data_IF_506211500426
#
_entry.id   IF_506211500426
#
_cell.length_a   1.000
_cell.length_b   1.000
_cell.length_c   1.000
_cell.angle_alpha   90.00
_cell.angle_beta   90.00
_cell.angle_gamma   90.00
#
_symmetry.space_group_name_H-M   'P 1'
#
loop_
_entity.id
_entity.type
_entity.pdbx_description
1 polymer ?
#
# COMPACT_ATOMS: atom_id res chain seq x y z
N UNK A 1 -38.03 26.39 17.54
CA UNK A 1 -36.91 26.87 16.83
C UNK A 1 -35.91 26.43 17.61
N UNK A 2 -34.80 26.09 16.50
CA UNK A 2 -33.36 26.04 17.41
C UNK A 2 -32.74 27.19 17.49
N UNK A 3 -32.11 27.61 18.91
CA UNK A 3 -31.76 28.73 19.12
C UNK A 3 -30.65 28.96 18.41
N UNK A 4 -30.22 30.30 17.17
CA UNK A 4 -29.40 30.07 16.53
C UNK A 4 -27.64 30.26 17.41
N UNK A 5 -27.81 30.85 18.31
CA UNK A 5 -26.64 30.88 19.19
C UNK A 5 -26.02 29.96 20.05
N UNK A 6 -26.75 28.75 19.57
CA UNK A 6 -26.50 27.36 20.44
C UNK A 6 -25.53 26.40 19.30
N UNK A 7 -25.57 27.10 18.44
CA UNK A 7 -25.08 26.48 16.72
C UNK A 7 -23.85 27.17 16.55
N UNK A 8 -24.07 28.43 17.02
CA UNK A 8 -22.31 29.32 16.75
C UNK A 8 -21.57 28.62 17.86
N UNK A 9 -22.25 28.61 19.26
CA UNK A 9 -21.18 28.38 20.25
C UNK A 9 -20.94 26.79 20.62
N UNK A 10 -21.85 25.86 19.58
CA UNK A 10 -21.42 24.57 19.71
C UNK A 10 -20.10 24.40 18.53
N UNK A 11 -20.21 25.05 17.27
CA UNK A 11 -19.13 25.06 16.50
C UNK A 11 -18.18 25.51 16.69
N UNK A 12 -18.16 26.68 17.55
CA UNK A 12 -16.72 27.28 17.98
C UNK A 12 -16.24 26.65 18.89
N UNK A 13 -16.69 26.11 20.04
CA UNK A 13 -16.43 25.03 21.22
C UNK A 13 -15.92 24.08 20.36
N UNK A 14 -16.58 23.36 19.10
CA UNK A 14 -15.79 22.18 18.55
C UNK A 14 -14.38 22.60 18.07
N UNK A 15 -14.79 23.77 17.32
CA UNK A 15 -13.36 24.66 16.34
C UNK A 15 -12.19 24.70 17.59
N UNK A 16 -12.23 24.56 18.86
CA UNK A 16 -11.28 25.11 19.69
C UNK A 16 -10.96 23.63 20.17
N UNK A 17 -11.49 22.79 20.04
CA UNK A 17 -11.08 21.19 20.55
C UNK A 17 -9.26 20.86 19.69
N UNK A 18 -8.32 20.72 20.02
CA UNK A 18 -7.26 20.62 19.42
C UNK A 18 -7.64 19.09 18.61
N UNK A 19 -7.76 18.83 17.53
CA UNK A 19 -7.65 17.51 16.39
C UNK A 19 -7.02 16.69 17.56
N UNK A 20 -8.00 15.31 17.66
CA UNK A 20 -7.40 14.01 18.46
C UNK A 20 -6.25 13.62 17.25
N UNK A 21 -5.01 13.80 17.98
CA UNK A 21 -3.75 12.96 17.04
C UNK A 21 -4.26 11.52 16.79
N UNK A 22 -4.96 11.41 15.56
CA UNK A 22 -5.20 10.09 14.67
C UNK A 22 -4.54 9.84 13.86
N UNK A 23 -4.30 9.05 14.07
CA UNK A 23 -3.31 8.63 12.90
C UNK A 23 -4.13 7.61 11.77
N UNK A 24 -3.50 7.77 10.58
CA UNK A 24 -4.78 6.64 9.41
C UNK A 24 -4.77 5.58 9.84
N UNK A 25 -4.20 4.81 10.74
CA UNK A 25 -4.22 3.03 11.16
C UNK A 25 -5.31 3.08 12.06
N UNK A 26 -5.09 3.88 13.67
CA UNK A 26 -6.17 4.15 14.23
C UNK A 26 -7.34 4.37 13.69
N UNK A 27 -7.31 5.48 12.51
CA UNK A 27 -8.92 5.57 12.43
C UNK A 27 -9.63 4.54 11.30
N UNK A 28 -8.33 3.43 10.59
CA UNK A 28 -9.16 2.75 9.67
C UNK A 28 -9.68 1.27 11.13
N UNK A 29 -9.00 1.12 12.14
CA UNK A 29 -9.56 0.10 13.24
C UNK A 29 -10.85 0.85 13.59
N UNK A 30 -10.96 2.09 13.85
CA UNK A 30 -12.06 2.77 14.43
C UNK A 30 -13.47 2.90 13.26
N UNK A 31 -13.15 3.06 12.08
CA UNK A 31 -14.25 3.27 11.01
C UNK A 31 -14.35 2.46 9.76
N UNK A 32 -13.21 2.15 9.48
CA UNK A 32 -13.21 1.19 8.06
C UNK A 32 -13.79 -0.34 8.02
N UNK A 33 -14.68 -0.54 7.50
CA UNK A 33 -15.18 -1.73 6.68
C UNK A 33 -15.37 -2.23 5.54
N UNK A 34 -14.62 -3.45 5.36
CA UNK A 34 -14.37 -3.63 4.70
C UNK A 34 -15.64 -4.12 3.64
N UNK A 35 -15.62 -4.12 2.11
CA UNK A 35 -17.21 -5.07 1.34
C UNK A 35 -16.92 -6.44 1.12
N UNK A 36 -17.66 -7.09 1.32
CA UNK A 36 -17.69 -8.34 0.76
C UNK A 36 -17.53 -8.49 -1.12
N UNK A 37 -17.44 -7.39 -1.61
CA UNK A 37 -17.18 -6.99 -3.12
C UNK A 37 -15.58 -7.19 -3.47
N UNK A 38 -14.88 -6.82 -2.69
CA UNK A 38 -13.44 -6.20 -2.65
C UNK A 38 -12.85 -7.12 -1.38
N UNK A 39 -13.14 -7.62 -1.15
CA UNK A 39 -12.85 -8.28 0.44
C UNK A 39 -12.91 -9.45 0.71
N UNK A 40 -11.99 -10.65 0.91
CA UNK A 40 -12.11 -11.64 1.30
C UNK A 40 -12.33 -12.33 2.63
N UNK A 41 -12.10 -10.88 3.69
CA UNK A 41 -12.31 -10.88 5.11
C UNK A 41 -13.28 -9.56 5.22
N UNK A 42 -14.84 -9.38 4.75
CA UNK A 42 -15.59 -8.64 5.26
C UNK A 42 -15.97 -8.07 6.53
N UNK A 43 -16.07 -6.94 6.60
CA UNK A 43 -16.61 -6.66 7.93
C UNK A 43 -15.54 -5.42 8.54
N UNK A 44 -15.28 -5.54 10.15
CA UNK A 44 -14.22 -3.86 10.29
C UNK A 44 -12.59 -4.65 10.43
N UNK A 45 -12.37 -3.23 9.43
CA UNK A 45 -10.08 -3.39 9.39
C UNK A 45 -9.93 -3.87 10.91
N UNK A 46 -9.13 -4.57 10.66
CA UNK A 46 -8.01 -4.60 11.56
C UNK A 46 -7.15 -4.64 11.33
N UNK A 47 -5.76 -3.70 11.66
CA UNK A 47 -4.59 -3.57 11.77
C UNK A 47 -3.99 -4.47 12.29
N UNK A 48 -4.02 -5.49 12.91
CA UNK A 48 -3.44 -6.17 13.90
C UNK A 48 -3.85 -7.96 12.30
N UNK A 49 -4.47 -7.48 11.82
CA UNK A 49 -4.32 -8.37 10.41
C UNK A 49 -2.97 -8.93 9.52
N UNK A 50 -2.48 -6.89 9.46
CA UNK A 50 -1.37 -7.24 8.45
C UNK A 50 -0.88 -6.15 9.19
N UNK A 51 -0.08 -6.06 10.47
CA UNK A 51 0.48 -4.88 11.14
C UNK A 51 1.84 -4.56 11.00
N UNK A 52 2.15 -5.10 9.72
CA UNK A 52 3.21 -4.26 9.17
C UNK A 52 2.61 -3.22 8.30
N UNK A 53 1.43 -3.14 8.17
CA UNK A 53 0.69 -1.84 7.17
C UNK A 53 0.40 -0.68 8.51
N UNK A 54 0.78 -0.85 9.85
CA UNK A 54 0.34 -0.22 10.54
C UNK A 54 1.23 1.56 10.33
N UNK A 55 2.46 1.05 10.85
CA UNK A 55 3.67 2.22 10.47
C UNK A 55 3.39 3.24 8.99
N UNK A 56 3.18 2.22 7.96
CA UNK A 56 3.17 2.45 6.77
C UNK A 56 2.19 3.70 6.63
N UNK A 57 1.06 3.34 7.02
CA UNK A 57 -0.10 3.96 7.43
C UNK A 57 -0.03 5.40 8.30
N UNK A 58 0.19 5.22 9.37
CA UNK A 58 0.83 6.23 10.69
C UNK A 58 2.05 7.07 9.75
N UNK A 59 2.45 6.71 8.80
CA UNK A 59 4.00 7.97 7.99
C UNK A 59 2.77 8.59 7.11
N UNK A 60 1.87 8.00 6.89
CA UNK A 60 0.85 9.30 5.61
C UNK A 60 -0.31 10.31 6.86
N UNK A 61 0.10 10.19 7.71
CA UNK A 61 -0.37 11.16 8.67
C UNK A 61 -0.32 12.31 8.83
N UNK A 62 -0.96 13.55 8.71
CA UNK A 62 -0.37 14.91 9.17
C UNK A 62 0.33 15.01 9.74
N UNK A 63 0.43 14.37 11.08
CA UNK A 63 1.53 14.75 12.26
C UNK A 63 2.98 13.84 11.94
N UNK A 64 3.17 13.36 10.67
CA UNK A 64 4.58 12.52 10.13
C UNK A 64 4.97 13.82 9.55
N UNK A 65 5.99 14.19 9.56
CA UNK A 65 7.09 14.64 8.44
C UNK A 65 7.50 14.35 7.37
N UNK A 66 7.48 13.74 7.17
CA UNK A 66 7.59 12.84 6.21
C UNK A 66 6.69 13.50 4.66
N UNK A 67 7.29 13.39 3.66
CA UNK A 67 6.76 13.93 2.64
C UNK A 67 5.79 12.94 1.44
N UNK A 68 6.86 11.59 1.19
CA UNK A 68 6.69 11.09 0.43
C UNK A 68 6.86 9.33 1.05
N UNK A 69 5.82 8.59 1.45
CA UNK A 69 6.06 7.28 1.75
C UNK A 69 6.20 6.19 0.44
N UNK A 70 6.89 5.42 0.56
CA UNK A 70 7.02 4.58 -0.52
C UNK A 70 7.13 2.98 -0.10
N UNK A 71 6.33 1.98 -1.00
CA UNK A 71 5.91 0.66 -0.43
C UNK A 71 6.06 -0.28 -1.72
N UNK A 72 7.65 -0.73 -1.99
CA UNK A 72 8.18 -1.69 -2.97
C UNK A 72 7.45 -2.86 -2.24
N UNK A 73 6.39 -3.54 -3.15
CA UNK A 73 5.62 -5.12 -2.09
C UNK A 73 5.11 -6.03 -3.18
N UNK A 74 5.31 -7.16 -2.24
CA UNK A 74 4.78 -8.34 -3.16
C UNK A 74 3.08 -8.33 -3.62
N UNK A 75 2.64 -9.09 -4.29
CA UNK A 75 1.36 -9.26 -4.88
C UNK A 75 0.53 -9.49 -3.10
N UNK A 76 -0.84 -9.07 -3.25
CA UNK A 76 -1.57 -9.72 -2.18
C UNK A 76 -1.60 -8.94 -0.61
N UNK A 77 -0.54 -8.35 -0.44
CA UNK A 77 -0.33 -7.70 0.97
C UNK A 77 -0.78 -6.68 1.27
N UNK A 78 -2.24 -6.23 1.12
CA UNK A 78 -3.08 -4.96 1.62
C UNK A 78 -2.24 -3.74 0.88
N UNK A 79 -1.21 -3.20 0.80
CA UNK A 79 -0.94 -2.10 -0.26
C UNK A 79 -1.77 -1.14 -0.61
N UNK A 80 -3.11 -1.79 -1.24
CA UNK A 80 -3.67 -0.45 -1.69
C UNK A 80 -4.95 -0.37 -0.62
N UNK A 81 -5.41 -1.68 -0.05
CA UNK A 81 -6.56 -1.25 0.79
C UNK A 81 -5.30 -0.41 2.34
N UNK A 82 -3.91 0.11 2.14
CA UNK A 82 -3.45 1.01 3.21
C UNK A 82 -3.73 2.10 2.21
N UNK A 83 -3.84 2.52 0.82
CA UNK A 83 -4.53 3.54 0.26
C UNK A 83 -5.33 3.91 0.58
N UNK A 84 -6.75 2.90 0.56
CA UNK A 84 -7.85 3.17 0.82
C UNK A 84 -8.10 3.77 2.28
N UNK A 85 -7.52 3.69 3.32
CA UNK A 85 -7.55 3.66 4.88
C UNK A 85 -7.35 5.15 4.32
N UNK A 86 -6.35 4.96 4.30
CA UNK A 86 -5.52 6.81 3.93
C UNK A 86 -6.57 7.89 3.41
N UNK A 87 -6.68 7.15 2.47
CA UNK A 87 -8.06 8.12 1.46
C UNK A 87 -9.27 8.25 2.70
N UNK A 88 -10.14 7.27 2.87
CA UNK A 88 -10.56 7.74 4.06
C UNK A 88 -10.39 8.78 5.28
N UNK A 89 -8.82 8.42 5.69
CA UNK A 89 -8.86 9.17 6.86
C UNK A 89 -8.93 10.52 6.49
N UNK A 90 -8.46 11.03 4.79
CA UNK A 90 -8.18 12.54 4.09
C UNK A 90 -9.71 12.89 4.17
N UNK A 91 -10.47 12.06 3.81
CA UNK A 91 -12.05 12.24 3.77
C UNK A 91 -12.72 12.83 5.09
N UNK A 92 -12.45 12.38 5.78
CA UNK A 92 -12.89 12.32 7.61
C UNK A 92 -12.38 13.48 8.20
N UNK A 93 -11.24 13.07 8.45
CA UNK A 93 -10.00 13.98 9.17
C UNK A 93 -9.28 14.78 8.81
N UNK A 94 -8.59 15.13 7.64
CA UNK A 94 -7.47 15.84 7.59
C UNK A 94 -8.12 16.10 5.61
N UNK A 95 -9.34 17.14 5.23
CA UNK A 95 -10.15 17.11 4.18
C UNK A 95 -8.75 17.89 3.44
N UNK A 96 -8.76 17.85 2.15
CA UNK A 96 -8.09 18.48 0.82
C UNK A 96 -7.83 17.80 -0.70
N UNK A 97 -7.26 18.32 -1.30
CA UNK A 97 -7.51 17.77 -2.59
C UNK A 97 -6.88 17.00 -2.57
N UNK A 98 -6.81 15.65 -3.18
CA UNK A 98 -6.54 14.55 -3.04
C UNK A 98 -6.49 13.50 -4.55
N UNK A 99 -5.60 13.07 -5.28
CA UNK A 99 -5.21 12.82 -6.75
C UNK A 99 -5.02 10.91 -6.17
N UNK A 100 -5.76 10.11 -6.80
CA UNK A 100 -5.28 8.81 -7.02
C UNK A 100 -5.70 8.17 -8.30
N UNK A 101 -3.61 7.79 -8.74
CA UNK A 101 -3.67 7.19 -9.92
C UNK A 101 -3.53 6.32 -10.11
N UNK A 102 -4.09 5.77 -11.06
CA UNK A 102 -4.53 4.27 -11.23
C UNK A 102 -3.10 3.67 -12.53
N UNK A 103 -3.00 2.58 -13.22
CA UNK A 103 -2.02 2.43 -14.64
C UNK A 103 -3.20 2.86 -15.88
N UNK A 104 -4.37 3.02 -15.83
CA UNK A 104 -5.28 3.40 -17.22
C UNK A 104 -6.66 4.12 -15.90
N UNK A 105 -6.78 4.98 -17.33
CA UNK A 105 -8.08 5.74 -16.63
C UNK A 105 -9.44 4.85 -16.91
N UNK A 106 -9.67 3.23 -17.16
CA UNK A 106 -10.21 2.26 -17.15
C UNK A 106 -10.23 1.13 -15.74
N UNK A 107 -8.81 1.29 -15.47
CA UNK A 107 -8.29 0.86 -13.99
C UNK A 107 -9.26 1.53 -12.97
N UNK A 108 -8.78 3.16 -13.37
CA UNK A 108 -9.16 4.00 -12.25
C UNK A 108 -10.68 4.39 -11.95
N UNK A 109 -11.55 3.65 -13.03
CA UNK A 109 -13.22 3.86 -13.43
C UNK A 109 -13.31 2.47 -12.40
N UNK A 110 -12.72 1.30 -12.61
CA UNK A 110 -13.10 0.05 -12.25
C UNK A 110 -12.63 0.25 -10.50
N UNK A 111 -11.76 0.64 -9.90
CA UNK A 111 -11.45 1.26 -8.87
C UNK A 111 -12.31 1.47 -7.96
N UNK A 112 -12.78 2.82 -8.61
CA UNK A 112 -13.53 3.77 -7.72
C UNK A 112 -14.99 2.83 -7.61
N UNK A 113 -15.41 2.37 -8.50
CA UNK A 113 -16.81 1.50 -8.42
C UNK A 113 -16.78 0.13 -7.45
N UNK A 114 -15.57 -0.48 -7.60
CA UNK A 114 -15.56 -1.77 -7.38
C UNK A 114 -14.65 -1.77 -5.73
N UNK A 115 -13.68 -0.50 -5.39
CA UNK A 115 -13.53 -0.31 -3.87
C UNK A 115 -13.76 0.87 -3.36
N UNK A 116 -13.62 2.18 -4.04
CA UNK A 116 -13.83 3.29 -3.09
C UNK A 116 -15.60 3.61 -2.70
N UNK A 117 -16.39 3.40 -4.20
CA UNK A 117 -17.76 3.64 -3.27
C UNK A 117 -18.00 2.66 -2.71
N UNK A 118 -18.22 1.43 -2.55
CA UNK A 118 -18.43 0.34 -1.54
C UNK A 118 -17.36 0.63 0.07
N UNK A 119 -16.22 1.31 -0.13
CA UNK A 119 -15.42 2.10 1.16
C UNK A 119 -16.01 3.17 1.70
N UNK A 120 -16.81 4.07 0.73
CA UNK A 120 -17.50 5.28 1.09
C UNK A 120 -19.21 4.85 2.10
N UNK A 121 -19.60 4.03 0.75
CA UNK A 121 -20.92 3.25 1.36
C UNK A 121 -20.97 2.75 2.55
N UNK A 122 -20.05 1.54 3.07
CA UNK A 122 -20.17 0.89 3.73
C UNK A 122 -19.64 1.76 5.47
N UNK A 123 -18.55 2.66 5.11
CA UNK A 123 -18.53 3.53 6.56
C UNK A 123 -19.40 4.75 6.61
N UNK A 124 -20.22 4.44 7.79
CA UNK A 124 -20.54 6.08 7.99
C UNK A 124 -19.88 7.09 8.38
N UNK A 125 -18.77 7.13 8.55
CA UNK A 125 -17.90 8.26 8.63
C UNK A 125 -17.42 9.18 7.84
N UNK A 126 -17.37 8.22 6.46
CA UNK A 126 -17.37 8.99 5.03
C UNK A 126 -18.57 9.06 4.19
N UNK A 127 -19.57 7.89 4.28
CA UNK A 127 -20.74 8.21 3.60
C UNK A 127 -22.17 9.60 4.00
N UNK A 128 -21.76 9.87 5.51
CA UNK A 128 -22.50 11.42 5.73
C UNK A 128 -21.38 12.48 5.49
N UNK A 129 -20.50 12.31 4.90
CA UNK A 129 -19.41 13.29 4.29
C UNK A 129 -19.29 13.83 3.06
N UNK A 130 -19.61 12.30 2.01
CA UNK A 130 -19.68 12.13 0.45
C UNK A 130 -20.77 12.03 0.13
N UNK A 131 -21.39 12.90 -0.32
CA UNK A 131 -23.24 13.23 -0.85
C UNK A 131 -23.32 12.01 -2.03
N UNK A 132 -24.58 11.35 -1.75
CA UNK A 132 -25.17 10.74 -3.06
C UNK A 132 -24.79 11.33 -4.22
N UNK A 133 -24.73 10.68 -5.11
CA UNK A 133 -23.79 10.53 -6.50
C UNK A 133 -25.55 11.32 -7.47
N UNK A 134 -26.17 10.60 -7.15
CA UNK A 134 -27.76 11.09 -7.64
C UNK A 134 -28.38 12.34 -6.55
N UNK A 135 -27.80 12.88 -5.56
CA UNK A 135 -28.45 14.23 -4.97
C UNK A 135 -28.23 15.22 -5.96
N UNK A 136 -29.33 16.14 -6.11
CA UNK A 136 -29.18 17.32 -6.85
C UNK A 136 -28.22 17.80 -5.94
N UNK A 137 -26.92 18.81 -6.82
CA UNK A 137 -26.02 19.68 -7.05
C UNK A 137 -24.65 18.58 -6.09
N UNK A 138 -24.73 17.27 -6.51
CA UNK A 138 -23.54 16.63 -5.77
C UNK A 138 -22.67 16.84 -6.27
N UNK A 139 -22.22 17.27 -7.37
CA UNK A 139 -20.52 17.35 -8.26
C UNK A 139 -19.73 15.92 -8.09
N UNK A 140 -20.75 14.85 -7.51
CA UNK A 140 -19.81 13.87 -7.73
C UNK A 140 -20.47 12.67 -9.07
N UNK A 141 -18.91 12.25 -9.54
CA UNK A 141 -19.02 11.46 -10.92
C UNK A 141 -18.28 10.16 -10.14
N UNK A 142 -18.00 9.36 -11.87
CA UNK A 142 -17.16 8.41 -11.03
C UNK A 142 -15.97 8.28 -10.78
N UNK A 143 -15.12 9.16 -11.28
CA UNK A 143 -14.09 9.81 -11.61
C UNK A 143 -13.82 11.30 -10.54
N UNK A 144 -14.42 11.64 -9.44
CA UNK A 144 -14.78 12.44 -8.70
C UNK A 144 -15.84 12.26 -8.04
N UNK A 145 -15.30 12.54 -6.39
CA UNK A 145 -15.92 12.78 -5.08
C UNK A 145 -15.52 13.89 -4.31
N UNK A 146 -16.59 14.87 -4.40
CA UNK A 146 -16.71 15.84 -3.33
C UNK A 146 -17.39 15.84 -2.26
N UNK A 147 -16.73 16.41 -1.48
CA UNK A 147 -16.35 16.70 -0.02
C UNK A 147 -16.31 17.95 0.72
N UNK A 148 -16.95 18.02 2.20
CA UNK A 148 -16.34 19.43 2.92
C UNK A 148 -14.89 19.46 2.99
N UNK A 149 -14.53 20.11 2.70
CA UNK A 149 -12.92 21.07 2.58
C UNK A 149 -12.10 20.53 1.44
N UNK A 150 -12.37 19.20 0.79
CA UNK A 150 -11.52 18.63 -0.14
C UNK A 150 -12.93 17.65 -1.82
N UNK A 151 -11.73 17.70 -2.22
CA UNK A 151 -12.01 16.60 -3.43
C UNK A 151 -11.26 15.34 -3.51
N UNK A 152 -11.94 14.13 -3.88
CA UNK A 152 -11.01 12.92 -4.49
C UNK A 152 -11.01 13.53 -6.05
N UNK A 153 -9.85 13.31 -6.74
CA UNK A 153 -10.17 12.72 -7.82
C UNK A 153 -9.32 11.73 -8.52
N UNK A 154 -9.19 10.93 -9.19
CA UNK A 154 -9.20 9.71 -10.15
C UNK A 154 -9.06 9.54 -11.22
N UNK A 155 -7.87 9.30 -11.62
CA UNK A 155 -7.20 9.13 -13.74
C UNK A 155 -6.38 8.13 -13.85
N UNK A 156 -6.41 7.57 -14.67
CA UNK A 156 -5.54 6.51 -15.12
C UNK A 156 -3.33 7.56 -15.24
N UNK A 157 -2.62 6.73 -15.24
CA UNK A 157 -1.32 7.20 -15.71
C UNK A 157 -1.40 7.61 -17.58
N UNK A 158 -1.75 6.98 -17.77
CA UNK A 158 -1.90 6.94 -19.35
C UNK A 158 -2.82 8.45 -19.60
N UNK A 159 -3.15 9.43 -19.05
CA UNK A 159 -4.31 10.27 -19.13
C UNK A 159 -3.57 12.14 -18.86
N UNK A 160 -2.74 12.41 -19.83
CA UNK A 160 -1.75 13.31 -19.20
C UNK A 160 -2.71 14.60 -18.93
N UNK A 161 -4.01 15.12 -19.58
CA UNK A 161 -5.11 15.75 -18.84
C UNK A 161 -5.12 15.65 -17.67
N UNK A 162 -5.50 14.32 -17.30
CA UNK A 162 -5.86 14.32 -16.13
C UNK A 162 -4.90 14.31 -14.88
N UNK A 163 -3.67 14.31 -15.44
CA UNK A 163 -2.14 14.33 -14.20
C UNK A 163 -2.05 15.94 -13.94
N UNK A 164 -2.69 16.47 -14.73
CA UNK A 164 -2.19 17.96 -14.76
C UNK A 164 -3.28 18.66 -14.54
N UNK A 165 -4.41 18.00 -14.03
CA UNK A 165 -6.38 18.97 -14.03
C UNK A 165 -5.67 19.90 -13.14
N UNK A 166 -5.56 19.74 -11.40
CA UNK A 166 -5.33 20.49 -10.45
C UNK A 166 -4.43 20.23 -9.27
N UNK A 167 -3.90 21.59 -8.91
CA UNK A 167 -3.32 21.08 -7.43
C UNK A 167 -3.89 20.27 -6.51
N UNK A 168 -2.64 19.27 -5.93
CA UNK A 168 -3.45 18.49 -4.61
C UNK A 168 -2.48 18.35 -3.66
N UNK A 169 -3.23 18.23 -2.36
CA UNK A 169 -1.99 17.90 -1.58
C UNK A 169 -1.93 16.52 -1.36
N UNK A 170 -2.60 15.67 -1.29
CA UNK A 170 -2.46 14.12 -1.30
C UNK A 170 -2.54 13.72 -2.40
N UNK A 171 -1.54 12.53 -2.67
CA UNK A 171 -1.05 12.01 -3.56
C UNK A 171 -1.05 10.61 -3.83
N UNK A 172 -1.54 10.02 -3.91
CA UNK A 172 -1.68 8.08 -4.23
C UNK A 172 -1.81 7.43 -5.64
N UNK A 173 -0.40 7.16 -5.67
CA UNK A 173 0.16 6.20 -7.06
C UNK A 173 -0.06 5.01 -6.62
N UNK A 174 -0.57 4.14 -7.51
CA UNK A 174 -1.00 2.86 -7.30
C UNK A 174 -0.50 1.82 -8.56
N UNK A 175 0.33 0.75 -8.29
CA UNK A 175 0.73 0.07 -8.87
C UNK A 175 1.87 0.72 -10.18
N UNK A 176 2.92 1.75 -9.69
CA UNK A 176 3.25 2.76 -10.13
C UNK A 176 4.49 2.01 -11.04
N UNK A 177 4.42 0.82 -11.19
CA UNK A 177 5.90 0.26 -12.49
C UNK A 177 4.70 -0.66 -13.52
N UNK A 178 3.43 -0.15 -13.40
CA UNK A 178 2.69 -0.63 -14.20
C UNK A 178 2.34 0.61 -15.08
N UNK A 179 2.90 1.71 -15.02
CA UNK A 179 2.18 2.90 -15.61
C UNK A 179 3.16 2.54 -16.81
N UNK A 180 2.33 3.41 -18.12
CA UNK A 180 3.31 3.80 -19.31
C UNK A 180 4.26 4.58 -19.41
N UNK A 181 5.55 4.46 -20.16
CA UNK A 181 7.00 5.37 -19.96
C UNK A 181 6.56 6.94 -19.92
N UNK A 182 5.36 7.28 -20.96
CA UNK A 182 5.03 8.61 -21.61
C UNK A 182 3.69 8.67 -21.13
N UNK A 183 2.98 9.88 -20.37
CA UNK A 183 1.32 10.17 -20.75
C UNK A 183 1.12 11.13 -22.23
N UNK A 184 1.05 10.29 -22.99
CA UNK A 184 0.55 11.36 -24.14
C UNK A 184 1.89 12.20 -24.91
N UNK A 185 2.68 11.95 -24.66
CA UNK A 185 3.77 12.79 -25.18
C UNK A 185 4.33 13.62 -24.11
N UNK A 186 3.87 14.01 -22.75
CA UNK A 186 4.69 14.68 -21.81
C UNK A 186 5.65 14.65 -20.99
N UNK A 187 5.42 13.34 -20.98
CA UNK A 187 6.55 12.57 -19.84
C UNK A 187 5.91 11.52 -19.41
N UNK A 188 6.98 11.60 -17.60
CA UNK A 188 7.19 10.56 -17.09
C UNK A 188 5.80 10.96 -16.13
N UNK A 189 4.91 9.76 -16.21
CA UNK A 189 3.38 9.79 -15.29
C UNK A 189 3.23 10.24 -14.11
N UNK A 190 4.50 9.96 -13.19
CA UNK A 190 4.88 10.23 -11.92
C UNK A 190 5.34 11.41 -11.60
N UNK A 191 6.01 11.85 -11.82
CA UNK A 191 7.09 13.51 -12.10
C UNK A 191 6.14 14.43 -12.48
N UNK A 192 5.02 13.72 -13.17
CA UNK A 192 3.73 15.08 -13.77
C UNK A 192 3.30 15.28 -12.41
N UNK A 193 2.24 13.90 -11.83
CA UNK A 193 1.68 13.90 -10.82
C UNK A 193 2.12 14.50 -9.55
N UNK A 194 3.70 13.88 -9.28
CA UNK A 194 4.03 15.06 -7.91
C UNK A 194 4.22 16.23 -8.22
N UNK A 195 4.60 16.86 -9.76
CA UNK A 195 4.30 18.34 -10.18
C UNK A 195 3.18 19.07 -9.60
N UNK A 196 2.03 18.34 -9.23
CA UNK A 196 0.50 18.97 -9.12
C UNK A 196 0.57 19.30 -7.52
N UNK A 197 1.49 18.22 -6.30
CA UNK A 197 1.50 18.80 -5.06
C UNK A 197 2.73 20.20 -5.32
N UNK A 198 3.23 20.72 -5.73
CA UNK A 198 4.32 21.49 -5.36
C UNK A 198 4.17 22.86 -4.82
N UNK A 199 2.46 23.46 -4.71
CA UNK A 199 2.25 24.73 -3.74
C UNK A 199 1.84 23.93 -2.58
N UNK A 200 1.83 22.75 -1.91
CA UNK A 200 1.15 22.34 -0.89
C UNK A 200 2.70 22.14 -0.07
N UNK A 201 3.26 22.75 0.93
CA UNK A 201 4.52 22.50 2.18
C UNK A 201 3.83 21.13 2.86
N UNK A 202 2.82 21.19 2.89
CA UNK A 202 2.14 19.77 3.50
C UNK A 202 1.91 18.35 2.84
N UNK A 203 2.22 18.41 1.59
CA UNK A 203 2.26 17.61 0.91
C UNK A 203 2.10 16.67 1.41
N UNK A 204 1.55 15.32 0.99
CA UNK A 204 2.00 13.82 1.29
C UNK A 204 1.70 12.67 -0.12
N UNK A 205 2.57 12.05 -0.44
CA UNK A 205 2.66 11.20 -1.49
C UNK A 205 2.65 9.40 -1.36
N UNK A 206 2.14 8.87 -1.44
CA UNK A 206 1.84 7.33 -1.48
C UNK A 206 2.36 6.89 -2.09
N UNK A 207 3.51 6.03 -2.94
CA UNK A 207 3.37 5.14 -3.91
C UNK A 207 4.02 3.91 -3.84
N UNK A 208 3.26 2.95 -4.41
CA UNK A 208 3.27 1.41 -3.78
C UNK A 208 2.79 0.31 -5.55
N UNK A 209 3.79 -0.43 -5.70
CA UNK A 209 3.82 -1.17 -6.49
C UNK A 209 4.77 -2.15 -6.53
N UNK A 210 4.05 -3.60 -7.16
CA UNK A 210 4.67 -4.56 -6.88
C UNK A 210 6.38 -3.93 -8.25
N UNK A 211 7.49 -4.62 -7.98
CA UNK A 211 8.59 -3.91 -9.03
C UNK A 211 8.63 -4.70 -10.15
N UNK A 212 9.48 -4.43 -11.06
CA UNK A 212 9.57 -5.22 -12.38
C UNK A 212 11.30 -5.59 -12.95
N UNK A 213 11.26 -4.51 -13.64
CA UNK A 213 13.07 -4.80 -14.12
C UNK A 213 13.78 -3.88 -13.60
N UNK A 214 15.41 -4.18 -12.89
CA UNK A 214 15.85 -3.88 -12.29
C UNK A 214 16.72 -2.16 -12.60
N UNK A 215 16.86 -0.96 -12.56
CA UNK A 215 17.37 0.02 -12.94
C UNK A 215 15.81 0.41 -14.20
N UNK A 216 15.27 -0.10 -13.83
CA UNK A 216 13.77 0.87 -14.77
C UNK A 216 12.61 0.60 -14.28
N UNK A 217 12.59 0.12 -12.92
CA UNK A 217 11.65 -0.19 -12.14
C UNK A 217 11.30 0.93 -11.99
N UNK A 218 9.86 1.96 -11.64
CA UNK A 218 10.12 3.20 -10.36
C UNK A 218 9.93 3.11 -9.11
N UNK A 219 9.34 1.93 -8.81
CA UNK A 219 9.26 1.61 -7.29
C UNK A 219 10.21 0.88 -6.49
N UNK A 220 11.21 0.70 -7.27
CA UNK A 220 12.57 0.54 -6.78
C UNK A 220 13.31 1.15 -6.88
N UNK A 221 13.23 2.06 -7.90
CA UNK A 221 14.40 3.76 -7.71
C UNK A 221 13.81 4.59 -6.76
N UNK A 222 12.37 4.37 -6.34
CA UNK A 222 11.75 5.44 -5.71
C UNK A 222 12.32 4.95 -3.95
N UNK A 223 12.02 3.53 -3.73
CA UNK A 223 12.64 2.71 -2.42
C UNK A 223 14.13 2.68 -2.33
N UNK A 224 15.06 3.11 -3.03
CA UNK A 224 16.33 3.26 -2.88
C UNK A 224 16.57 4.38 -2.48
N UNK A 225 15.86 5.53 -2.96
CA UNK A 225 15.82 6.80 -2.97
C UNK A 225 15.57 7.51 -1.15
N UNK A 226 15.01 6.49 -0.43
CA UNK A 226 14.50 6.86 1.03
C UNK A 226 15.05 5.55 1.91
N UNK A 227 15.03 5.26 3.42
CA UNK A 227 15.70 5.11 4.38
C UNK A 227 15.47 3.58 4.38
N UNK A 228 14.88 2.94 3.24
CA UNK A 228 15.00 1.38 2.90
C UNK A 228 14.72 0.20 4.07
N UNK A 229 13.35 0.70 4.75
CA UNK A 229 13.10 -0.10 5.58
C UNK A 229 12.44 -1.63 5.08
N UNK A 230 12.87 -3.11 6.26
CA UNK A 230 12.18 -3.67 6.34
C UNK A 230 12.34 -4.59 7.24
N UNK A 231 10.91 -5.10 6.94
CA UNK A 231 9.91 -6.10 8.17
C UNK A 231 10.60 -6.63 8.93
N UNK A 232 11.41 -6.73 10.10
CA UNK A 232 12.01 -7.67 10.43
C UNK A 232 11.05 -8.50 11.50
N UNK A 233 11.05 -10.09 11.82
CA UNK A 233 10.18 -10.91 12.69
C UNK A 233 11.00 -11.62 13.83
N UNK A 234 10.61 -11.95 14.93
CA UNK A 234 11.31 -13.08 15.48
C UNK A 234 11.20 -14.26 15.30
N UNK A 235 12.22 -14.46 15.34
CA UNK A 235 11.89 -16.42 15.42
C UNK A 235 11.14 -16.95 16.65
N UNK A 236 10.28 -17.79 16.46
CA UNK A 236 9.46 -17.92 17.83
C UNK A 236 10.07 -18.53 18.99
N UNK A 237 11.13 -19.67 18.52
CA UNK A 237 12.11 -20.42 19.35
C UNK A 237 13.46 -19.52 20.47
N UNK A 238 14.29 -19.05 19.10
CA UNK A 238 15.62 -18.42 19.47
C UNK A 238 15.24 -16.72 19.85
N UNK A 239 14.24 -16.21 19.10
CA UNK A 239 14.23 -14.72 19.19
C UNK A 239 14.73 -13.93 18.60
N UNK A 240 16.13 -14.46 17.39
CA UNK A 240 16.81 -13.51 16.34
C UNK A 240 15.37 -13.08 15.71
N UNK A 241 15.63 -11.89 15.40
CA UNK A 241 15.18 -11.18 14.59
C UNK A 241 15.95 -10.69 13.25
N UNK A 242 15.10 -11.39 12.46
CA UNK A 242 15.80 -11.34 10.83
C UNK A 242 14.38 -11.27 9.88
N UNK A 243 14.77 -10.98 8.61
CA UNK A 243 13.70 -10.80 6.91
C UNK A 243 13.78 -12.12 6.86
N UNK A 244 12.53 -12.24 6.62
CA UNK A 244 11.74 -13.42 5.77
C UNK A 244 12.26 -13.36 4.21
N UNK A 245 13.32 -14.15 4.01
CA UNK A 245 14.05 -14.50 2.26
C UNK A 245 13.68 -15.89 2.13
N UNK A 246 13.39 -15.99 0.57
CA UNK A 246 13.61 -17.12 -0.12
C UNK A 246 14.18 -18.33 -0.01
N UNK A 247 15.36 -18.07 0.21
CA UNK A 247 16.61 -18.80 0.33
C UNK A 247 16.20 -19.93 2.22
N UNK A 248 15.55 -18.96 2.94
CA UNK A 248 15.07 -20.14 4.10
C UNK A 248 13.85 -20.71 3.77
N UNK A 249 13.22 -20.57 2.72
CA UNK A 249 11.87 -21.78 2.48
C UNK A 249 12.20 -22.48 2.12
N UNK A 250 11.72 -23.73 2.56
CA UNK A 250 12.61 -25.29 2.71
C UNK A 250 11.10 -25.88 2.84
N UNK A 251 11.27 -27.61 2.03
CA UNK A 251 9.98 -28.26 1.62
C UNK A 251 10.71 -29.29 1.53
N UNK A 252 10.07 -30.36 2.26
CA UNK A 252 10.82 -32.33 1.53
C UNK A 252 10.68 -32.34 0.47
N UNK A 253 11.56 -33.27 -0.08
CA UNK A 253 11.53 -33.75 -0.99
C UNK A 253 10.24 -34.47 -2.22
N UNK A 254 9.76 -33.41 -3.32
CA UNK A 254 8.37 -33.58 -4.08
C UNK A 254 7.40 -33.21 -3.30
N UNK A 255 7.44 -32.40 -2.33
CA UNK A 255 6.07 -31.67 -1.49
C UNK A 255 6.29 -30.32 -1.12
N UNK A 256 5.85 -29.36 -2.04
CA UNK A 256 6.63 -28.52 -1.92
C UNK A 256 4.51 -27.59 -1.08
N UNK A 257 3.93 -28.09 -0.72
CA UNK A 257 2.80 -27.97 -0.54
C UNK A 257 3.17 -27.95 1.30
N UNK A 258 4.13 -28.86 1.67
CA UNK A 258 4.59 -28.60 2.67
C UNK A 258 5.83 -27.80 3.28
N UNK A 259 5.76 -26.53 2.22
CA UNK A 259 6.69 -25.62 2.75
C UNK A 259 6.76 -25.26 4.15
N UNK A 260 8.04 -24.96 4.63
CA UNK A 260 8.04 -24.08 5.91
C UNK A 260 9.60 -23.30 5.75
N UNK A 261 9.61 -22.30 6.61
CA UNK A 261 10.30 -21.52 6.95
C UNK A 261 11.34 -22.00 7.60
N UNK A 262 13.03 -22.23 7.72
CA UNK A 262 13.94 -22.53 8.73
C UNK A 262 14.70 -21.15 9.26
N UNK A 263 14.66 -20.88 10.40
CA UNK A 263 15.62 -19.52 10.74
C UNK A 263 16.54 -19.53 10.85
N UNK A 264 17.12 -18.22 9.98
CA UNK A 264 18.97 -18.23 9.71
C UNK A 264 19.77 -18.67 10.88
N UNK A 265 19.25 -18.26 11.77
CA UNK A 265 19.87 -18.43 13.20
C UNK A 265 20.68 -19.32 13.78
N UNK A 266 19.39 -20.49 14.29
CA UNK A 266 18.90 -21.24 15.11
C UNK A 266 18.18 -23.09 14.09
N UNK A 267 18.06 -22.43 13.03
CA UNK A 267 17.63 -23.75 12.25
C UNK A 267 16.01 -24.07 12.37
N UNK A 268 15.45 -23.39 13.27
CA UNK A 268 13.84 -23.63 13.64
C UNK A 268 13.14 -24.10 12.41
N UNK A 269 12.08 -24.27 12.39
CA UNK A 269 11.20 -24.98 11.77
C UNK A 269 9.71 -23.88 12.03
N UNK A 270 9.62 -22.74 11.09
CA UNK A 270 8.04 -22.14 11.12
C UNK A 270 7.33 -22.42 10.23
N UNK A 271 6.06 -22.79 10.76
CA UNK A 271 4.56 -23.02 9.98
C UNK A 271 3.65 -21.86 9.78
N UNK A 272 2.89 -21.89 8.30
CA UNK A 272 2.23 -20.58 8.34
C UNK A 272 1.25 -20.27 9.33
N UNK A 273 0.92 -21.29 10.46
CA UNK A 273 0.08 -20.85 11.49
C UNK A 273 0.55 -19.53 12.66
N UNK A 274 1.82 -19.69 12.64
CA UNK A 274 3.03 -19.28 13.34
C UNK A 274 3.07 -17.37 12.93
N UNK A 275 2.44 -17.37 11.58
CA UNK A 275 2.52 -16.34 11.48
C UNK A 275 1.88 -14.84 11.79
N UNK A 276 0.87 -15.44 12.44
CA UNK A 276 0.06 -14.44 12.85
C UNK A 276 0.62 -13.74 13.91
N UNK A 277 1.71 -14.88 14.88
CA UNK A 277 2.18 -13.98 16.13
C UNK A 277 3.39 -13.10 15.82
N UNK A 278 4.55 -13.95 15.08
CA UNK A 278 5.68 -13.22 14.85
C UNK A 278 5.64 -11.76 13.68
N UNK A 279 4.52 -11.85 12.87
CA UNK A 279 3.60 -10.77 12.26
C UNK A 279 3.79 -9.82 12.94
N UNK A 280 2.93 -9.56 13.99
CA UNK A 280 2.28 -9.00 15.51
C UNK A 280 3.85 -8.36 15.98
N UNK A 281 4.88 -9.62 16.63
CA UNK A 281 5.89 -8.76 17.21
C UNK A 281 7.04 -8.18 16.43
N UNK A 282 6.85 -8.38 15.42
CA UNK A 282 7.74 -7.44 13.60
C UNK A 282 7.45 -6.23 13.85
N UNK A 283 8.50 -5.59 13.34
CA UNK A 283 8.91 -4.05 13.06
C UNK A 283 9.84 -3.69 12.21
N UNK A 284 9.37 -2.94 11.11
CA UNK A 284 10.22 -1.54 10.65
C UNK A 284 11.88 -1.45 10.93
N UNK A 285 12.62 -1.81 10.05
CA UNK A 285 14.11 -1.18 10.68
C UNK A 285 14.83 -0.33 9.23
N UNK A 286 14.98 0.60 9.51
CA UNK A 286 15.67 1.28 7.79
C UNK A 286 16.88 1.08 8.52
N UNK A 287 17.83 0.52 7.03
CA UNK A 287 18.43 0.18 6.25
C UNK A 287 19.42 1.39 5.79
N UNK A 288 19.01 2.33 5.36
CA UNK A 288 20.09 3.50 4.80
C UNK A 288 19.38 4.56 5.62
N UNK A 289 20.74 4.71 6.35
CA UNK A 289 21.10 6.34 6.85
C UNK A 289 21.28 7.27 6.55
N UNK A 290 21.80 7.17 5.38
CA UNK A 290 22.14 8.49 4.80
C UNK A 290 21.00 9.05 3.94
N UNK A 291 20.15 8.41 3.55
CA UNK A 291 18.49 9.15 2.81
C UNK A 291 18.28 10.46 2.92
N UNK A 292 17.68 10.95 2.51
CA UNK A 292 16.67 12.24 2.70
C UNK A 292 15.67 12.23 3.94
N UNK A 293 15.04 12.93 4.99
CA UNK A 293 14.48 12.49 5.60
C UNK A 293 13.00 12.61 5.49
N UNK A 294 12.57 13.14 4.29
CA UNK A 294 11.44 13.28 3.41
C UNK A 294 10.66 12.01 2.63
N UNK A 295 11.55 11.24 3.01
CA UNK A 295 11.33 10.20 2.11
C UNK A 295 11.31 8.76 2.84
N UNK A 296 9.90 8.09 3.25
CA UNK A 296 10.61 6.29 3.93
C UNK A 296 9.57 5.60 3.04
N UNK A 297 10.45 4.92 3.41
CA UNK A 297 10.60 3.48 1.70
C UNK A 297 10.13 2.15 2.54
N UNK A 298 9.76 1.41 2.20
CA UNK A 298 9.27 0.12 2.79
C UNK A 298 9.69 -0.89 1.92
N UNK A 299 10.04 -2.29 2.57
CA UNK A 299 9.81 -3.90 1.05
C UNK A 299 9.30 -4.50 2.11
N UNK A 300 8.46 -5.52 1.77
CA UNK A 300 7.94 -6.38 2.20
C UNK A 300 7.59 -7.25 0.77
N UNK A 301 8.26 -8.30 1.20
CA UNK A 301 7.55 -9.82 -0.05
C UNK A 301 6.31 -10.31 0.44
N UNK A 302 5.53 -10.87 -0.41
CA UNK A 302 4.33 -12.24 -0.17
C UNK A 302 4.34 -12.89 1.11
N UNK A 303 6.31 -13.43 1.54
CA UNK A 303 6.39 -14.92 2.12
C UNK A 303 5.68 -14.05 3.76
N UNK A 304 5.69 -12.56 3.76
CA UNK A 304 4.87 -11.90 4.89
C UNK A 304 3.51 -12.29 4.50
N UNK A 305 2.88 -12.61 3.78
CA UNK A 305 1.65 -13.17 4.13
C UNK A 305 0.78 -13.60 4.91
N UNK A 306 -0.64 -12.77 5.68
CA UNK A 306 -0.77 -13.31 7.06
C UNK A 306 -1.29 -15.05 7.42
N UNK A 307 -1.86 -15.68 7.69
CA UNK A 307 -2.08 -16.77 7.84
C UNK A 307 -3.43 -17.03 6.96
N UNK A 308 -3.91 -18.17 6.37
CA UNK A 308 -4.97 -17.98 5.55
C UNK A 308 -5.22 -17.08 4.40
N UNK A 309 -4.24 -16.55 3.89
CA UNK A 309 -3.77 -15.88 2.45
C UNK A 309 -2.47 -16.46 1.83
N UNK A 310 -1.94 -16.14 0.96
CA UNK A 310 -0.98 -17.14 0.61
C UNK A 310 -0.10 -17.55 1.64
N UNK A 311 0.28 -19.00 1.40
CA UNK A 311 0.62 -19.85 2.11
C UNK A 311 2.20 -19.57 2.09
N UNK A 312 3.36 -20.54 2.61
CA UNK A 312 4.85 -20.78 1.74
C UNK A 312 4.57 -21.88 1.28
N UNK A 313 3.26 -22.50 1.60
CA UNK A 313 3.41 -23.78 0.18
C UNK A 313 3.09 -23.42 -0.86
N UNK A 314 1.93 -22.30 -0.63
CA UNK A 314 1.06 -21.87 -2.27
C UNK A 314 2.63 -21.36 -3.20
N UNK A 315 3.62 -20.53 -2.11
CA UNK A 315 4.72 -20.12 -3.07
C UNK A 315 5.78 -20.52 -3.36
N UNK A 316 5.68 -21.79 -3.18
CA UNK A 316 6.99 -22.90 -3.14
C UNK A 316 6.18 -23.50 -4.23
N UNK A 317 4.42 -23.63 -4.21
CA UNK A 317 4.54 -24.95 -5.69
C UNK A 317 4.14 -24.06 -7.00
N UNK A 318 4.65 -22.73 -6.56
CA UNK A 318 4.48 -21.81 -7.97
C UNK A 318 5.15 -21.66 -8.61
N UNK A 319 6.88 -21.41 -7.61
CA UNK A 319 7.96 -21.48 -7.75
C UNK A 319 8.64 -22.74 -8.82
N UNK A 320 8.03 -24.13 -7.48
CA UNK A 320 8.24 -25.07 -8.67
C UNK A 320 8.11 -25.41 -10.29
N UNK A 321 6.56 -24.74 -10.63
CA UNK A 321 6.03 -24.53 -12.00
C UNK A 321 6.47 -23.87 -12.27
N UNK A 322 7.43 -23.04 -12.32
CA UNK A 322 7.58 -21.51 -13.21
C UNK A 322 9.59 -21.37 -13.05
N UNK A 323 9.98 -22.31 -11.90
CA UNK A 323 11.44 -21.91 -12.25
C UNK A 323 12.38 -22.10 -13.32
N UNK A 324 11.87 -23.02 -14.02
CA UNK A 324 12.92 -23.31 -15.65
C UNK A 324 12.14 -22.59 -16.32
N UNK A 325 11.25 -21.35 -16.36
CA UNK A 325 10.76 -20.68 -17.31
C UNK A 325 11.12 -19.40 -17.26
N UNK A 326 11.91 -18.61 -17.69
CA UNK A 326 12.74 -17.20 -17.16
C UNK A 326 11.46 -16.31 -17.12
N UNK A 327 10.89 -16.05 -18.82
CA UNK A 327 9.79 -15.32 -18.24
C UNK A 327 8.25 -15.18 -17.00
N UNK A 328 8.47 -16.81 -16.49
CA UNK A 328 7.08 -16.75 -15.74
C UNK A 328 7.92 -17.09 -14.18
N UNK A 329 9.32 -16.96 -14.21
CA UNK A 329 9.77 -16.98 -13.08
C UNK A 329 10.66 -14.92 -13.09
N UNK A 330 10.53 -14.67 -13.85
CA UNK A 330 9.97 -13.16 -13.21
C UNK A 330 8.92 -12.76 -12.93
N UNK A 331 8.04 -12.98 -13.10
CA UNK A 331 6.12 -12.61 -12.80
C UNK A 331 6.74 -13.02 -11.27
N UNK A 332 7.59 -14.33 -11.25
CA UNK A 332 6.87 -14.60 -9.75
C UNK A 332 7.86 -14.18 -8.63
N UNK A 333 9.20 -14.11 -9.09
CA UNK A 333 10.39 -12.83 -8.79
C UNK A 333 9.30 -11.36 -8.06
N UNK A 334 9.14 -11.15 -9.30
CA UNK A 334 8.64 -9.51 -9.01
C UNK A 334 7.50 -9.55 -8.21
N UNK A 335 6.42 -10.48 -8.00
CA UNK A 335 5.03 -10.28 -7.63
C UNK A 335 5.24 -11.03 -6.25
N UNK A 336 6.30 -11.94 -5.79
CA UNK A 336 5.99 -13.22 -4.79
C UNK A 336 7.62 -12.15 -4.08
N UNK A 337 8.44 -11.98 -4.32
CA UNK A 337 9.44 -12.17 -3.88
C UNK A 337 9.46 -10.05 -3.45
N UNK A 338 8.83 -9.46 -4.42
CA UNK A 338 9.01 -8.36 -4.19
C UNK A 338 10.67 -7.88 -4.86
N UNK A 339 10.71 -8.35 -5.89
CA UNK A 339 12.09 -8.21 -6.33
C UNK A 339 12.32 -8.08 -7.68
N UNK A 340 13.63 -7.32 -8.39
CA UNK A 340 12.90 -6.27 -9.53
C UNK A 340 14.18 -7.64 -9.94
N UNK A 341 13.29 -7.80 -11.21
CA UNK A 341 13.81 -8.97 -11.91
C UNK A 341 15.34 -8.78 -12.75
N UNK A 342 16.49 -9.16 -12.84
CA UNK A 342 17.89 -8.62 -13.66
C UNK A 342 17.76 -9.86 -14.91
N UNK A 343 17.92 -10.00 -16.13
CA UNK A 343 17.64 -10.85 -16.98
C UNK A 343 18.77 -11.34 -17.24
N UNK A 344 18.95 -12.39 -16.59
CA UNK A 344 20.59 -13.67 -16.19
C UNK A 344 20.93 -13.87 -17.73
N UNK A 345 20.85 -13.33 -18.43
CA UNK A 345 21.11 -13.68 -19.68
C UNK A 345 22.81 -13.93 -19.82
N UNK A 346 23.57 -15.28 -19.03
CA UNK A 346 25.13 -15.39 -18.56
C UNK A 346 25.21 -15.89 -17.60
N UNK A 347 23.96 -16.10 -16.50
CA UNK A 347 24.55 -17.04 -15.42
C UNK A 347 23.26 -18.02 -15.03
N UNK A 348 23.94 -19.17 -15.39
CA UNK A 348 23.38 -20.56 -14.76
C UNK A 348 23.06 -20.32 -13.39
N UNK A 349 21.92 -20.62 -12.37
CA UNK A 349 21.53 -20.32 -11.06
C UNK A 349 22.02 -22.17 -11.04
N UNK A 350 22.75 -22.35 -10.01
CA UNK A 350 22.58 -23.89 -9.93
C UNK A 350 21.98 -24.60 -9.23
N UNK A 351 20.79 -25.42 -9.32
CA UNK A 351 20.16 -25.92 -8.12
C UNK A 351 20.40 -26.21 -7.26
N UNK A 352 22.09 -26.85 -7.38
CA UNK A 352 22.14 -28.05 -6.31
C UNK A 352 22.93 -27.36 -5.04
N UNK A 353 22.33 -25.63 -4.73
CA UNK A 353 22.58 -25.29 -3.37
C UNK A 353 21.13 -25.07 -2.46
N UNK A 354 20.02 -25.40 -3.34
CA UNK A 354 18.69 -25.73 -2.67
C UNK A 354 18.39 -27.17 -2.37
N UNK A 355 18.72 -28.24 -2.55
CA UNK A 355 18.27 -29.50 -2.19
C UNK A 355 18.55 -30.09 -0.51
#
# INVERSE_FOLDING_TARGET
>A
MKNYDDIYLQNHCEGLKPDPNFTVSSWADNHRILSSISSAEPGPWRTDRTPYLKEIMDCLSPSNPCEKVVFMKGAQIGGTECGNNWMGFVIHHAPGPMLIVNPTVETAKRTSKMRIDPAIENCPALSEKVKDPRARDSGNTILMKEFPGGVLVMTGANSAVGLRSMPIRYLFLDEVDGYPDDAGGEGDPVNLAIQRTATFSNRKIFMISTPTIKNFSRIETAFLEGDQRYYFVPCPDCGEFQTLKWSQIKWPKGRPEAAYYACEKCGSVWEDHQKAEILRKGKWVATNPNCNNKTISFHLSSLYSPHGWTSFGDIAQEFCEVHKDPPRLQVWTNTKLAETWEDMAGEVIDPTGLM
#
